data_IF_680950562244
#
_entry.id   IF_680950562244
#
_cell.length_a   1.000
_cell.length_b   1.000
_cell.length_c   1.000
_cell.angle_alpha   90.00
_cell.angle_beta   90.00
_cell.angle_gamma   90.00
#
_symmetry.space_group_name_H-M   'P 1'
#
loop_
_entity.id
_entity.type
_entity.pdbx_description
1 polymer ?
#
# COMPACT_ATOMS: atom_id res chain seq x y z
N UNK A 1 6.70 -10.89 13.19
CA UNK A 1 5.81 -9.99 12.86
C UNK A 1 5.82 -9.43 11.25
N UNK A 2 4.65 -9.95 10.44
CA UNK A 2 4.65 -9.68 8.89
C UNK A 2 4.91 -8.41 8.74
N UNK A 3 3.67 -7.79 9.15
CA UNK A 3 3.81 -6.11 9.31
C UNK A 3 5.08 -5.22 9.44
N UNK A 4 6.16 -5.95 10.16
CA UNK A 4 7.39 -5.50 10.82
C UNK A 4 8.32 -5.60 9.67
N UNK A 5 7.77 -6.40 8.94
CA UNK A 5 8.96 -6.95 7.70
C UNK A 5 8.50 -6.48 6.80
N UNK A 6 7.04 -5.82 6.50
CA UNK A 6 6.57 -4.96 5.33
C UNK A 6 6.94 -3.35 5.74
N UNK A 7 6.80 -3.25 6.62
CA UNK A 7 6.98 -1.71 6.54
C UNK A 7 8.90 -1.28 6.42
N UNK A 8 9.63 -2.57 6.80
CA UNK A 8 10.99 -2.47 6.70
C UNK A 8 11.31 -2.55 5.29
N UNK A 9 10.47 -3.02 4.75
CA UNK A 9 10.82 -3.36 2.47
C UNK A 9 10.55 -2.33 2.46
N UNK A 10 9.31 -1.64 2.80
CA UNK A 10 8.62 -0.14 2.83
C UNK A 10 9.99 1.02 2.45
N UNK A 11 10.68 0.80 3.79
CA UNK A 11 11.61 1.72 4.30
C UNK A 11 12.78 2.15 2.98
N UNK A 12 12.89 0.44 2.28
CA UNK A 12 14.28 0.55 1.65
C UNK A 12 13.74 1.19 0.56
N UNK A 13 12.56 0.89 -0.31
CA UNK A 13 11.99 1.47 -1.15
C UNK A 13 11.83 2.76 -1.02
N UNK A 14 11.66 3.32 -0.32
CA UNK A 14 11.29 5.11 -0.10
C UNK A 14 13.00 5.30 -0.09
N UNK A 15 13.53 4.74 0.40
CA UNK A 15 15.23 5.28 0.66
C UNK A 15 15.91 5.46 -1.11
N UNK A 16 15.42 4.20 -2.19
CA UNK A 16 15.57 3.89 -3.00
C UNK A 16 15.21 5.32 -3.91
N UNK A 17 13.87 5.27 -4.07
CA UNK A 17 13.33 6.55 -4.48
C UNK A 17 13.90 7.97 -4.29
N UNK A 18 13.63 8.16 -2.67
CA UNK A 18 14.24 9.68 -2.07
C UNK A 18 15.60 9.32 -3.06
N UNK A 19 16.92 8.63 -2.88
CA UNK A 19 17.99 8.83 -3.40
C UNK A 19 17.85 9.42 -4.88
N UNK A 20 16.74 8.49 -5.69
CA UNK A 20 16.56 8.71 -7.10
C UNK A 20 16.35 10.33 -7.30
N UNK A 21 15.58 10.58 -6.73
CA UNK A 21 14.84 11.90 -6.51
C UNK A 21 16.19 13.05 -6.19
N UNK A 22 16.89 12.55 -5.57
CA UNK A 22 17.86 13.84 -4.88
C UNK A 22 17.43 14.50 -3.80
N UNK A 23 16.12 13.83 -3.19
CA UNK A 23 16.06 14.26 -1.61
C UNK A 23 16.99 14.06 -0.36
N UNK A 24 16.83 15.39 0.08
CA UNK A 24 17.28 15.58 2.27
C UNK A 24 16.55 14.79 2.43
N UNK A 25 15.48 14.77 2.55
CA UNK A 25 14.74 13.96 3.34
C UNK A 25 13.55 14.00 2.95
N UNK A 26 12.30 12.75 3.26
CA UNK A 26 11.06 12.16 3.08
C UNK A 26 10.37 12.82 4.17
N UNK A 27 9.31 13.75 3.63
CA UNK A 27 8.25 14.41 4.58
C UNK A 27 7.65 13.18 4.60
N UNK A 28 6.29 12.76 3.31
CA UNK A 28 5.00 11.86 3.81
C UNK A 28 5.48 10.45 2.54
N UNK A 29 5.47 9.81 3.08
CA UNK A 29 5.25 8.13 2.13
C UNK A 29 3.41 7.75 2.39
N UNK A 30 3.50 7.49 0.93
CA UNK A 30 2.05 7.31 0.68
C UNK A 30 1.42 6.08 0.29
N UNK A 31 0.97 4.64 0.65
CA UNK A 31 0.59 3.49 0.23
C UNK A 31 -0.67 3.35 0.04
N UNK A 32 -1.15 2.22 -1.29
CA UNK A 32 -1.89 1.92 -1.06
C UNK A 32 -2.34 0.66 -0.68
N UNK A 33 -2.91 0.11 0.19
CA UNK A 33 -3.17 -1.38 0.87
C UNK A 33 -4.74 -1.91 0.37
N UNK A 34 -4.54 -2.72 -0.01
CA UNK A 34 -5.54 -3.96 -0.43
C UNK A 34 -6.50 -4.58 0.45
N UNK A 35 -7.47 -4.61 0.43
CA UNK A 35 -8.29 -4.92 1.56
C UNK A 35 -8.34 -6.66 1.86
N UNK A 36 -7.70 -7.38 0.58
CA UNK A 36 -7.23 -8.80 0.42
C UNK A 36 -5.57 -9.08 0.78
N UNK A 37 -5.24 -7.82 1.20
CA UNK A 37 -4.04 -7.93 0.78
C UNK A 37 -3.06 -8.49 1.94
N UNK A 38 -3.77 -9.42 2.84
CA UNK A 38 -3.40 -9.90 4.16
C UNK A 38 -2.70 -8.77 4.97
N UNK A 39 -2.72 -7.52 5.10
CA UNK A 39 -1.80 -6.48 5.83
C UNK A 39 -2.52 -6.11 6.79
N UNK A 40 -2.25 -6.29 8.00
CA UNK A 40 -3.38 -5.46 8.81
C UNK A 40 -2.67 -3.65 9.19
N UNK A 41 -3.15 -2.92 8.55
CA UNK A 41 -3.04 -1.94 8.41
C UNK A 41 -2.58 -0.54 9.99
N UNK A 42 -2.94 -1.26 11.04
CA UNK A 42 -3.17 -0.42 12.17
C UNK A 42 -1.53 -0.71 12.91
N UNK A 43 -1.38 -2.17 12.70
CA UNK A 43 0.14 -2.94 12.82
C UNK A 43 1.04 -2.32 12.39
N UNK A 44 0.47 -2.01 10.81
CA UNK A 44 1.83 -1.30 9.79
C UNK A 44 2.02 0.05 10.04
N UNK A 45 0.85 0.49 10.11
CA UNK A 45 1.63 2.24 10.74
C UNK A 45 1.96 2.57 12.00
N UNK A 46 2.15 1.75 13.34
CA UNK A 46 2.89 1.34 14.16
C UNK A 46 4.50 1.09 13.74
N UNK A 47 4.38 0.18 12.71
CA UNK A 47 6.11 -0.63 12.77
C UNK A 47 6.37 -0.11 12.18
N UNK A 48 5.46 1.11 11.12
CA UNK A 48 6.06 2.21 10.40
C UNK A 48 6.89 3.33 10.84
N UNK A 49 6.24 3.49 12.08
CA UNK A 49 6.68 4.45 13.21
C UNK A 49 7.89 4.14 13.87
N UNK A 50 8.49 2.83 13.77
CA UNK A 50 9.50 2.21 14.66
C UNK A 50 10.32 2.14 13.43
N UNK A 51 10.61 1.74 12.11
CA UNK A 51 11.25 1.66 11.50
C UNK A 51 11.94 3.13 10.67
N UNK A 52 11.01 3.79 10.81
CA UNK A 52 11.19 5.16 9.80
C UNK A 52 11.78 5.65 10.44
N UNK A 53 12.82 5.68 11.91
CA UNK A 53 13.54 6.37 12.87
C UNK A 53 15.01 6.47 11.71
N UNK A 54 15.57 7.86 11.79
CA UNK A 54 16.72 8.01 11.51
C UNK A 54 16.77 8.13 9.96
N UNK A 55 17.95 8.65 9.29
CA UNK A 55 18.29 8.76 8.30
C UNK A 55 17.02 9.80 7.17
N UNK A 56 16.83 9.21 6.09
CA UNK A 56 15.98 9.89 5.14
C UNK A 56 14.83 10.03 5.15
N UNK A 57 14.30 8.89 6.11
CA UNK A 57 12.83 8.88 6.32
C UNK A 57 12.19 9.25 7.81
N UNK A 58 13.47 9.33 8.86
CA UNK A 58 13.29 9.74 9.78
C UNK A 58 11.80 10.98 9.93
N UNK A 59 11.04 10.45 11.13
CA UNK A 59 10.29 11.56 11.30
C UNK A 59 9.31 11.40 10.20
N UNK A 60 8.98 10.57 8.61
CA UNK A 60 8.22 10.56 7.66
C UNK A 60 6.50 10.22 8.46
N UNK A 61 5.95 10.71 7.68
CA UNK A 61 4.01 10.42 7.70
C UNK A 61 3.78 9.19 6.69
N UNK A 62 3.78 8.61 7.65
CA UNK A 62 2.80 7.26 6.41
C UNK A 62 1.39 6.98 6.38
N UNK A 63 0.58 7.14 5.24
CA UNK A 63 -1.05 7.84 4.63
C UNK A 63 -0.91 6.52 3.96
N UNK A 64 -2.08 5.93 4.61
CA UNK A 64 -2.45 4.40 4.53
C UNK A 64 -3.39 4.80 3.26
N UNK A 65 -3.55 4.33 2.03
CA UNK A 65 -5.40 4.48 1.86
C UNK A 65 -5.43 3.01 1.28
N UNK A 66 -6.73 2.39 1.80
CA UNK A 66 -7.22 1.01 1.48
C UNK A 66 -8.01 1.18 0.44
N UNK A 67 -7.86 -0.27 -0.33
CA UNK A 67 -8.15 -0.43 -2.18
C UNK A 67 -9.00 -1.62 -1.47
N UNK A 68 -9.92 -1.44 -2.15
CA UNK A 68 -11.35 -2.05 -1.60
C UNK A 68 -11.32 -3.28 -2.43
N UNK A 69 -11.41 -4.90 -2.22
CA UNK A 69 -11.44 -6.02 -2.87
C UNK A 69 -12.38 -5.70 -4.25
N UNK A 70 -12.10 -6.27 -5.45
CA UNK A 70 -12.92 -6.18 -6.62
C UNK A 70 -13.08 -8.06 -6.99
N UNK A 71 -14.19 -7.88 -6.88
CA UNK A 71 -14.48 -9.43 -7.48
C UNK A 71 -14.96 -9.56 -9.33
N UNK A 72 -14.68 -10.38 -9.62
CA UNK A 72 -15.54 -10.74 -11.41
C UNK A 72 -15.82 -12.28 -11.34
N UNK A 73 -16.45 -12.43 -11.92
CA UNK A 73 -17.75 -13.99 -12.28
C UNK A 73 -16.09 -14.65 -12.82
N UNK A 74 -15.95 -16.38 -12.12
CA UNK A 74 -14.50 -16.15 -13.18
C UNK A 74 -14.98 -17.29 -13.86
N UNK A 75 -16.17 -16.67 -15.14
CA UNK A 75 -16.50 -17.45 -16.29
C UNK A 75 -16.61 -16.43 -17.22
N UNK A 76 -17.27 -15.76 -16.78
CA UNK A 76 -17.82 -14.89 -17.95
C UNK A 76 -17.32 -13.03 -17.30
N UNK A 77 -16.61 -12.77 -16.41
CA UNK A 77 -15.77 -11.54 -16.25
C UNK A 77 -16.80 -10.85 -15.76
N UNK A 78 -17.79 -10.77 -15.00
CA UNK A 78 -18.94 -9.85 -14.58
C UNK A 78 -18.66 -9.44 -13.42
N UNK A 79 -17.97 -7.97 -12.79
CA UNK A 79 -18.13 -8.25 -11.54
C UNK A 79 -19.51 -8.22 -10.66
N UNK A 80 -18.82 -8.37 -9.44
CA UNK A 80 -20.16 -9.24 -8.56
C UNK A 80 -19.58 -8.65 -7.39
N UNK A 81 -20.81 -8.15 -6.54
CA UNK A 81 -20.49 -6.90 -5.28
C UNK A 81 -19.57 -7.57 -4.27
N UNK A 82 -19.59 -6.79 -3.57
CA UNK A 82 -18.95 -7.54 -1.79
C UNK A 82 -20.14 -7.53 -1.10
N UNK A 83 -21.33 -7.34 -1.07
CA UNK A 83 -22.77 -7.10 0.19
C UNK A 83 -23.25 -8.14 -0.49
N UNK A 84 -22.82 -9.35 -0.83
CA UNK A 84 -23.83 -10.53 -1.32
C UNK A 84 -22.71 -11.53 -1.05
N UNK A 85 -23.83 -12.93 -1.71
CA UNK A 85 -23.18 -14.10 -1.73
C UNK A 85 -21.89 -13.77 -3.22
N UNK A 86 -20.78 -14.17 -2.87
CA UNK A 86 -19.54 -13.77 -3.83
C UNK A 86 -19.51 -14.91 -5.19
N UNK A 87 -20.80 -14.91 -6.07
CA UNK A 87 -21.11 -15.61 -7.22
C UNK A 87 -21.78 -14.87 -8.31
N UNK A 88 -21.53 -14.79 -9.30
CA UNK A 88 -22.47 -14.62 -10.58
C UNK A 88 -23.57 -15.52 -10.41
N UNK A 89 -24.74 -13.71 -10.80
CA UNK A 89 -26.06 -14.55 -10.85
C UNK A 89 -26.41 -14.87 -12.27
N UNK A 90 -25.61 -14.35 -12.94
CA UNK A 90 -26.35 -15.66 -14.74
C UNK A 90 -25.65 -16.84 -14.68
N UNK A 91 -24.41 -17.18 -14.19
CA UNK A 91 -23.21 -18.34 -14.47
C UNK A 91 -23.76 -19.47 -12.97
N UNK A 92 -23.79 -18.23 -12.21
CA UNK A 92 -24.09 -19.57 -10.75
C UNK A 92 -22.80 -19.88 -10.20
N UNK A 93 -21.87 -19.27 -11.34
CA UNK A 93 -20.56 -19.49 -10.98
C UNK A 93 -19.73 -18.71 -9.87
N UNK A 94 -18.83 -19.54 -8.98
CA UNK A 94 -18.19 -18.31 -8.04
C UNK A 94 -16.73 -17.30 -8.52
N UNK A 95 -17.27 -16.35 -7.37
CA UNK A 95 -16.07 -14.80 -7.75
C UNK A 95 -15.00 -15.51 -7.89
N UNK A 96 -13.90 -14.47 -7.93
CA UNK A 96 -12.80 -14.71 -8.07
C UNK A 96 -12.29 -13.13 -8.11
N UNK A 97 -11.18 -13.15 -6.80
CA UNK A 97 -10.46 -11.69 -6.81
C UNK A 97 -10.03 -11.06 -8.11
N UNK A 98 -9.97 -10.05 -8.43
CA UNK A 98 -9.51 -9.31 -9.25
C UNK A 98 -8.95 -7.79 -9.03
N UNK A 99 -8.80 -7.60 -8.04
CA UNK A 99 -7.97 -6.39 -7.20
C UNK A 99 -7.88 -6.25 -6.23
N UNK A 100 -7.05 -5.32 -5.10
CA UNK A 100 -7.12 -5.23 -3.91
C UNK A 100 -6.74 -5.87 -2.80
N UNK A 101 -5.70 -6.86 -3.30
CA UNK A 101 -4.75 -7.90 -3.07
C UNK A 101 -3.25 -7.22 -3.10
N UNK A 102 -3.03 -6.06 -3.22
CA UNK A 102 -1.73 -5.66 -3.50
C UNK A 102 -1.37 -4.67 -2.46
N UNK A 103 -0.37 -4.67 -2.11
CA UNK A 103 -0.05 -3.27 -1.31
C UNK A 103 1.38 -2.29 -2.15
N UNK A 104 1.52 -1.55 -2.19
CA UNK A 104 2.51 -0.54 -3.29
C UNK A 104 2.60 0.62 -3.03
N UNK A 105 3.92 1.50 -3.19
CA UNK A 105 4.19 3.06 -2.75
C UNK A 105 3.05 3.45 -3.76
N UNK A 106 2.33 4.66 -3.59
CA UNK A 106 1.74 5.26 -4.58
C UNK A 106 2.29 7.01 -4.65
N UNK A 107 2.83 7.17 -3.56
CA UNK A 107 3.57 8.71 -3.84
C UNK A 107 4.67 8.88 -2.63
N UNK A 108 5.36 9.54 -2.89
CA UNK A 108 6.47 10.49 -2.56
C UNK A 108 6.37 11.70 -1.89
N UNK A 109 6.22 12.56 -0.60
CA UNK A 109 6.31 14.17 -0.75
C UNK A 109 8.03 13.83 0.03
N UNK A 110 9.01 15.11 -0.84
CA UNK A 110 10.00 14.93 -0.30
C UNK A 110 10.78 16.58 0.02
N UNK A 111 12.00 16.37 0.03
CA UNK A 111 12.55 18.06 0.10
C UNK A 111 13.72 17.80 -0.39
N UNK A 112 14.15 18.13 -1.40
CA UNK A 112 15.51 17.59 -1.98
C UNK A 112 16.51 19.06 -1.99
N UNK A 113 17.36 18.63 -1.92
CA UNK A 113 18.68 19.10 -1.37
C UNK A 113 19.30 20.30 -1.93
N UNK A 114 18.48 20.98 -3.31
CA UNK A 114 18.59 22.03 -3.69
C UNK A 114 17.48 22.38 -3.89
N UNK A 115 16.62 22.28 -2.85
CA UNK A 115 15.39 23.08 -2.99
C UNK A 115 15.78 24.24 -2.08
N UNK A 116 16.49 24.42 -1.84
CA UNK A 116 17.19 26.09 -0.96
C UNK A 116 17.32 26.85 -2.25
N UNK A 117 17.81 28.44 -1.22
CA UNK A 117 17.66 29.13 -2.28
C UNK A 117 19.05 29.66 -3.11
#
# INVERSE_FOLDING_TARGET
>A
MHEYGIASSLRRMVEAEARAAHARRVVRVEIRVGDAAGVERNLLATAWEQVRAGGLTDGAELKIVAVPSRWVCGLCRTPVGNDGPLRCEACGIGAVLDGGDDLFLDRLEVERAEDGP
#
